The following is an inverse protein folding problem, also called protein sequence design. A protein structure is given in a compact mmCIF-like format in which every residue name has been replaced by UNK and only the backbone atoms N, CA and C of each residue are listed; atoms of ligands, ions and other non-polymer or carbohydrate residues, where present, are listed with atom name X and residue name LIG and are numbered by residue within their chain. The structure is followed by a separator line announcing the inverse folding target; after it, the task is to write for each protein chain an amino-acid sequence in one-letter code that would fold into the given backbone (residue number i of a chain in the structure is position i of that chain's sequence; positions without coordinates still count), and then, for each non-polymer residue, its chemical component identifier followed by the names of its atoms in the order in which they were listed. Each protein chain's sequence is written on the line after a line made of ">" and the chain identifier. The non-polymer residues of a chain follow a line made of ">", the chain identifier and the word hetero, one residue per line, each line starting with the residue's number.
data_IF_174633130963
#
_entry.id   IF_174633130963
#
_cell.length_a   1.000
_cell.length_b   1.000
_cell.length_c   1.000
_cell.angle_alpha   90.00
_cell.angle_beta   90.00
_cell.angle_gamma   90.00
#
_symmetry.space_group_name_H-M   'P 1'
#
loop_
_entity.id
_entity.type
_entity.pdbx_description
1 polymer ?
#
# COMPACT_ATOMS: atom_id res chain seq x y z
N UNK A 1 13.48 -11.25 30.64
CA UNK A 1 13.39 -11.64 29.27
C UNK A 1 12.04 -11.56 28.28
N UNK A 2 11.63 -10.84 27.72
CA UNK A 2 10.21 -10.70 27.49
C UNK A 2 10.26 -11.16 26.09
N UNK A 3 10.05 -12.63 25.35
CA UNK A 3 9.91 -12.95 23.88
C UNK A 3 9.06 -13.03 23.22
N UNK A 4 8.58 -11.91 22.61
CA UNK A 4 7.52 -11.33 21.95
C UNK A 4 7.47 -12.71 20.61
N UNK A 5 6.22 -13.12 20.73
CA UNK A 5 5.68 -14.38 19.59
C UNK A 5 4.85 -13.77 18.53
N UNK A 6 5.70 -13.57 17.65
CA UNK A 6 5.71 -13.39 16.38
C UNK A 6 4.32 -13.95 15.94
N UNK A 7 3.27 -13.27 15.43
CA UNK A 7 1.98 -13.98 15.07
C UNK A 7 2.81 -15.01 14.07
N UNK A 8 2.59 -15.96 13.98
CA UNK A 8 3.19 -16.65 12.26
C UNK A 8 1.71 -16.71 11.02
N UNK A 9 2.07 -15.95 10.25
CA UNK A 9 1.11 -15.44 9.30
C UNK A 9 1.00 -17.17 8.36
N UNK A 10 0.21 -18.14 8.85
CA UNK A 10 0.79 -19.30 8.18
C UNK A 10 -1.05 -18.95 7.23
N UNK A 11 -0.84 -18.19 6.10
CA UNK A 11 -1.84 -18.47 5.63
C UNK A 11 -1.55 -18.82 4.43
N UNK A 12 -1.46 -19.84 3.58
CA UNK A 12 -1.35 -20.23 2.50
C UNK A 12 -2.08 -19.17 1.39
N UNK A 13 -1.85 -18.12 0.76
CA UNK A 13 -2.07 -16.87 0.13
C UNK A 13 -1.84 -17.95 -1.10
N UNK A 14 -3.26 -18.44 -1.70
CA UNK A 14 -3.33 -18.71 -2.85
C UNK A 14 -4.17 -17.13 -3.47
N UNK A 15 -3.94 -15.84 -2.98
CA UNK A 15 -5.05 -15.16 -3.14
C UNK A 15 -3.91 -14.42 -4.62
N UNK A 16 -4.89 -14.56 -5.46
CA UNK A 16 -4.32 -14.25 -6.85
C UNK A 16 -3.58 -12.50 -6.60
N UNK A 17 -2.51 -13.33 -7.04
CA UNK A 17 -1.38 -11.77 -6.88
C UNK A 17 -2.19 -10.44 -6.83
N UNK A 18 -2.81 -10.29 -5.84
CA UNK A 18 -2.78 -8.67 -5.66
C UNK A 18 -2.32 -7.50 -7.17
N UNK A 19 -2.29 -7.28 -8.02
CA UNK A 19 -1.83 -6.77 -8.94
C UNK A 19 -1.98 -4.99 -9.40
N UNK A 20 -1.48 -4.13 -9.60
CA UNK A 20 -2.31 -2.71 -9.42
C UNK A 20 -3.68 -2.61 -10.10
N UNK A 21 -3.56 -3.08 -11.08
CA UNK A 21 -4.76 -3.11 -12.35
C UNK A 21 -5.74 -4.43 -11.22
N UNK A 22 -5.65 -5.29 -10.86
CA UNK A 22 -6.57 -5.51 -9.69
C UNK A 22 -7.03 -4.78 -8.64
N UNK A 23 -6.33 -3.85 -7.41
CA UNK A 23 -6.38 -3.36 -6.48
C UNK A 23 -7.07 -2.02 -7.26
N UNK A 24 -7.16 -1.30 -8.63
CA UNK A 24 -7.73 -0.21 -9.06
C UNK A 24 -9.33 -0.81 -9.50
N UNK A 25 -9.53 -2.03 -9.99
CA UNK A 25 -10.96 -2.75 -10.03
C UNK A 25 -11.75 -2.98 -9.02
N UNK A 26 -10.62 -3.09 -7.92
CA UNK A 26 -11.66 -3.38 -6.56
C UNK A 26 -12.19 -1.67 -6.18
N UNK A 27 -10.76 -0.77 -6.11
CA UNK A 27 -10.74 0.23 -5.45
C UNK A 27 -12.30 0.98 -6.61
N UNK A 28 -12.18 1.13 -7.72
CA UNK A 28 -13.43 1.69 -8.19
C UNK A 28 -14.96 0.90 -8.66
N UNK A 29 -14.95 -0.16 -7.91
CA UNK A 29 -16.40 -1.03 -7.40
C UNK A 29 -16.39 -0.23 -6.21
N UNK A 30 -15.57 -0.16 -5.40
CA UNK A 30 -16.09 0.38 -4.15
C UNK A 30 -16.54 1.90 -4.43
N UNK A 31 -16.77 2.26 -5.22
CA UNK A 31 -16.44 3.95 -5.34
C UNK A 31 -15.22 4.76 -5.47
N UNK A 32 -14.31 4.21 -4.54
CA UNK A 32 -12.68 4.93 -4.23
C UNK A 32 -12.21 5.14 -5.65
N UNK A 33 -11.75 6.34 -5.54
CA UNK A 33 -11.08 6.75 -6.74
C UNK A 33 -9.71 7.33 -6.16
N UNK A 34 -8.32 7.26 -6.35
CA UNK A 34 -6.68 7.66 -5.49
C UNK A 34 -7.76 9.19 -6.28
N UNK A 35 -6.85 9.93 -5.50
CA UNK A 35 -6.30 11.42 -5.47
C UNK A 35 -5.48 11.77 -6.78
N UNK A 36 -5.52 12.44 -7.76
CA UNK A 36 -4.20 13.37 -8.22
C UNK A 36 -3.46 12.85 -7.74
N UNK A 37 -3.38 13.26 -6.75
CA UNK A 37 -1.81 13.54 -6.03
C UNK A 37 -1.44 12.28 -5.35
N UNK A 38 -2.02 11.17 -5.27
CA UNK A 38 -1.56 9.99 -4.55
C UNK A 38 -1.54 8.67 -6.19
N UNK A 39 -2.27 9.17 -7.05
CA UNK A 39 -1.92 8.43 -8.79
C UNK A 39 -0.28 9.66 -8.98
N UNK A 40 0.06 10.72 -8.67
CA UNK A 40 1.53 11.04 -9.38
C UNK A 40 2.60 10.24 -8.29
N UNK A 41 1.93 9.95 -7.62
CA UNK A 41 2.88 9.21 -6.81
C UNK A 41 3.72 8.11 -6.86
N UNK A 42 2.29 7.33 -6.95
CA UNK A 42 2.54 5.92 -7.02
C UNK A 42 3.07 5.55 -8.48
N UNK A 43 3.21 6.44 -9.52
CA UNK A 43 3.69 6.33 -10.74
C UNK A 43 5.16 6.85 -10.41
N UNK A 44 5.51 7.84 -9.96
CA UNK A 44 7.29 8.42 -9.89
C UNK A 44 7.84 7.23 -8.82
N UNK A 45 7.40 6.49 -8.21
CA UNK A 45 7.62 5.60 -7.09
C UNK A 45 7.58 3.87 -7.78
N UNK A 46 6.96 3.62 -9.12
CA UNK A 46 6.26 2.45 -9.55
C UNK A 46 8.16 1.60 -9.33
N UNK A 47 9.39 1.87 -9.67
CA UNK A 47 10.42 0.95 -10.04
C UNK A 47 11.12 1.66 -8.56
N UNK A 48 10.92 1.99 -7.55
CA UNK A 48 11.14 1.71 -6.36
C UNK A 48 11.07 0.62 -6.03
N UNK A 49 11.78 0.04 -4.89
CA UNK A 49 11.47 -0.94 -4.05
C UNK A 49 10.08 -0.13 -2.72
N UNK A 50 9.56 -1.82 -2.70
CA UNK A 50 7.94 -1.31 -1.59
C UNK A 50 8.20 -0.71 -0.74
N UNK A 51 9.32 -0.67 -0.19
CA UNK A 51 9.31 0.15 1.49
C UNK A 51 10.13 1.71 1.12
N UNK A 52 10.72 1.44 0.05
CA UNK A 52 10.49 3.32 -0.15
C UNK A 52 9.27 3.88 -0.80
N UNK A 53 8.56 3.21 -1.68
CA UNK A 53 7.06 3.24 -2.21
C UNK A 53 6.11 3.78 -0.70
N UNK A 54 6.37 2.34 0.22
CA UNK A 54 5.55 2.77 1.34
C UNK A 54 6.10 3.95 2.21
N UNK A 55 7.62 4.69 2.10
CA UNK A 55 7.59 5.48 3.04
C UNK A 55 7.25 6.58 2.22
N UNK A 56 7.20 7.07 1.04
CA UNK A 56 6.59 8.51 0.13
C UNK A 56 5.35 8.46 0.17
N UNK A 57 4.69 7.26 0.05
CA UNK A 57 3.27 7.29 0.87
C UNK A 57 2.91 8.08 2.27
N UNK A 58 3.41 7.07 3.02
CA UNK A 58 3.43 7.92 4.62
C UNK A 58 3.69 9.12 4.61
N UNK A 59 4.90 9.99 4.03
CA UNK A 59 5.25 11.08 3.96
C UNK A 59 3.73 11.65 3.71
N UNK A 60 3.06 11.75 2.63
CA UNK A 60 2.15 12.29 2.46
C UNK A 60 0.99 12.58 3.58
N UNK A 61 0.77 11.96 3.81
CA UNK A 61 -0.41 11.72 5.39
C UNK A 61 0.23 12.14 6.42
N UNK A 62 1.48 12.11 6.56
CA UNK A 62 2.50 12.48 7.83
C UNK A 62 2.09 14.16 7.94
N UNK A 63 1.97 14.58 7.07
CA UNK A 63 1.85 16.63 7.10
C UNK A 63 0.73 16.54 7.16
N UNK A 64 0.09 16.28 8.75
CA UNK A 64 -0.47 16.89 9.18
C UNK A 64 -0.21 16.46 10.96
N UNK A 65 0.50 17.79 11.09
CA UNK A 65 0.44 18.30 12.81
C UNK A 65 -0.39 19.72 12.82
N UNK A 66 -1.34 19.57 12.97
CA UNK A 66 -2.20 21.18 13.09
C UNK A 66 -1.29 21.29 14.99
#
# INVERSE_FOLDING_TARGET
>A
MSTSKTPQLTRDAKTGRLTQVRAEKISAVEGMVLSPRMRKILAQTKDQPAEERRQAIRAQFARKSA
#
